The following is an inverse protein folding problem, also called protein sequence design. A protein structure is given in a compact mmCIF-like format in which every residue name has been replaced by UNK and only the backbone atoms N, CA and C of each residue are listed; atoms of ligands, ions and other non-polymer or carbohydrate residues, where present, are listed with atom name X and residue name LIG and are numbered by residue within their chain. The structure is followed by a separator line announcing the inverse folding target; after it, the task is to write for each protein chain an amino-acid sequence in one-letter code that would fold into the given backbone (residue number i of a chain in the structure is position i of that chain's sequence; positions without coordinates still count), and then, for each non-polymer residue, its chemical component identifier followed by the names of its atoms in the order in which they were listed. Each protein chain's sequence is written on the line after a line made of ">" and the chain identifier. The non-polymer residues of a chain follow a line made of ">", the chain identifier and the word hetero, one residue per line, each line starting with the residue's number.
data_IF_260388021887
#
_entry.id   IF_260388021887
#
_cell.length_a   1.000
_cell.length_b   1.000
_cell.length_c   1.000
_cell.angle_alpha   90.00
_cell.angle_beta   90.00
_cell.angle_gamma   90.00
#
_symmetry.space_group_name_H-M   'P 1'
#
loop_
_entity.id
_entity.type
_entity.pdbx_description
1 polymer ?
#
# COMPACT_ATOMS: atom_id res chain seq x y z
N UNK A 1 2.44 -43.26 24.92
CA UNK A 1 2.55 -42.74 23.93
C UNK A 1 2.16 -41.35 24.47
N UNK A 2 2.83 -40.49 24.91
CA UNK A 2 2.87 -39.02 25.37
C UNK A 2 2.22 -37.91 24.45
N UNK A 3 1.04 -37.39 24.04
CA UNK A 3 0.50 -36.35 23.27
C UNK A 3 1.79 -35.09 23.96
N UNK A 4 2.54 -34.62 22.74
CA UNK A 4 2.96 -33.18 23.11
C UNK A 4 1.54 -32.41 23.63
N UNK A 5 1.79 -31.69 24.90
CA UNK A 5 0.75 -30.66 25.19
C UNK A 5 1.46 -29.38 24.37
N UNK A 6 1.01 -28.80 23.61
CA UNK A 6 0.86 -27.38 23.28
C UNK A 6 0.85 -26.65 24.83
N UNK A 7 1.97 -26.34 24.77
CA UNK A 7 2.28 -25.15 25.82
C UNK A 7 1.78 -23.91 25.09
N UNK A 8 1.02 -23.46 25.43
CA UNK A 8 0.28 -21.95 24.93
C UNK A 8 0.61 -20.94 26.45
N UNK A 9 2.12 -20.77 25.27
CA UNK A 9 2.45 -19.20 26.62
C UNK A 9 1.36 -18.14 26.17
N UNK A 10 0.58 -17.85 26.66
CA UNK A 10 -0.29 -16.73 26.84
C UNK A 10 0.84 -15.52 26.60
N UNK A 11 0.54 -14.99 25.31
CA UNK A 11 1.13 -13.83 24.83
C UNK A 11 1.08 -12.58 25.73
N UNK A 12 2.04 -12.15 26.25
CA UNK A 12 1.88 -11.30 27.67
C UNK A 12 1.95 -10.40 26.81
N UNK A 13 0.53 -9.41 27.13
CA UNK A 13 0.82 -7.72 26.64
C UNK A 13 1.71 -7.02 27.42
N UNK A 14 2.31 -6.13 26.68
CA UNK A 14 3.45 -5.43 26.68
C UNK A 14 2.81 -4.11 27.37
N UNK A 15 3.90 -3.88 28.39
CA UNK A 15 3.72 -2.56 29.06
C UNK A 15 3.71 -1.32 28.36
N UNK A 16 4.65 -1.14 27.49
CA UNK A 16 4.46 -0.01 26.35
C UNK A 16 5.24 -0.89 25.09
N UNK A 17 4.58 0.20 24.20
CA UNK A 17 4.47 0.01 22.71
C UNK A 17 5.13 1.29 21.82
N UNK A 18 6.37 1.45 21.05
CA UNK A 18 6.78 1.60 19.89
C UNK A 18 6.11 1.26 18.46
N UNK A 19 5.43 2.48 18.24
CA UNK A 19 5.30 2.01 16.62
C UNK A 19 5.77 3.04 15.37
N UNK A 20 7.04 2.19 14.61
CA UNK A 20 7.57 3.33 13.57
C UNK A 20 6.57 3.72 12.39
N UNK A 21 5.99 4.64 12.45
CA UNK A 21 5.70 4.72 10.72
C UNK A 21 3.99 5.73 11.54
N UNK A 22 3.59 6.59 11.03
CA UNK A 22 2.19 7.15 10.91
C UNK A 22 1.25 7.07 9.90
N UNK A 23 1.65 5.89 9.06
CA UNK A 23 0.82 5.56 8.07
C UNK A 23 -0.23 4.50 8.10
N UNK A 24 -0.49 4.33 6.98
CA UNK A 24 -1.89 3.56 7.20
C UNK A 24 -1.72 2.34 8.57
N UNK A 25 -0.57 1.58 8.17
CA UNK A 25 -0.40 0.27 9.18
C UNK A 25 -0.38 0.73 10.52
N UNK A 26 0.71 2.12 10.54
CA UNK A 26 0.57 2.47 12.04
C UNK A 26 -0.18 3.35 12.66
N UNK A 27 -1.11 4.03 11.83
CA UNK A 27 -2.43 4.88 12.52
C UNK A 27 -3.47 3.67 12.99
N UNK A 28 -3.76 3.00 12.38
CA UNK A 28 -4.48 1.68 12.12
C UNK A 28 -4.09 0.61 13.52
N UNK A 29 -2.70 0.25 13.74
CA UNK A 29 -2.83 -0.22 14.96
C UNK A 29 -2.65 0.71 16.11
N UNK A 30 -2.08 1.70 16.06
CA UNK A 30 -2.36 2.69 17.09
C UNK A 30 -3.90 2.84 17.80
N UNK A 31 -4.70 2.77 16.70
CA UNK A 31 -6.30 2.79 16.87
C UNK A 31 -6.87 1.68 17.65
N UNK A 32 -5.95 0.21 17.19
CA UNK A 32 -6.53 -0.65 17.73
C UNK A 32 -6.17 -1.01 19.45
N UNK A 33 -4.89 -0.49 19.45
CA UNK A 33 -4.66 -0.52 20.67
C UNK A 33 -5.15 0.28 21.63
N UNK A 34 -5.66 1.24 21.12
CA UNK A 34 -6.19 2.71 21.93
C UNK A 34 -7.71 1.59 22.17
N UNK A 35 -8.50 1.00 21.62
CA UNK A 35 -9.83 0.48 21.82
C UNK A 35 -9.89 -1.01 22.59
N UNK A 36 -8.66 -1.76 22.77
CA UNK A 36 -8.70 -3.07 23.09
C UNK A 36 -8.87 -2.71 24.63
N UNK A 37 -9.57 -3.60 24.96
CA UNK A 37 -9.18 -3.69 26.82
C UNK A 37 -7.86 -4.38 27.60
N UNK A 38 -7.65 -4.87 26.44
CA UNK A 38 -6.08 -5.84 27.41
C UNK A 38 -5.42 -5.17 27.56
N UNK A 39 -5.07 -3.96 26.44
CA UNK A 39 -4.14 -2.76 25.91
C UNK A 39 -3.83 -1.62 27.23
N UNK A 40 -5.23 -1.22 27.73
CA UNK A 40 -5.58 0.18 28.79
C UNK A 40 -4.09 0.47 29.18
N UNK A 41 -3.34 -0.08 29.91
CA UNK A 41 -2.53 -0.04 30.96
C UNK A 41 -1.27 0.39 29.66
N UNK A 42 -1.48 0.05 28.55
CA UNK A 42 -0.18 0.26 27.54
C UNK A 42 0.16 1.40 26.96
N UNK A 43 0.96 1.92 27.65
CA UNK A 43 1.91 3.38 26.68
C UNK A 43 1.89 3.37 25.22
N UNK A 44 1.71 3.64 24.78
CA UNK A 44 1.60 4.09 23.21
C UNK A 44 2.75 4.78 22.85
N UNK A 45 3.40 5.07 21.94
CA UNK A 45 4.12 6.06 21.16
C UNK A 45 3.89 6.16 19.66
N UNK A 46 3.80 6.88 19.00
CA UNK A 46 4.10 6.91 17.45
C UNK A 46 5.13 7.56 16.58
N UNK A 47 6.03 7.20 16.42
CA UNK A 47 6.58 8.26 15.91
C UNK A 47 7.25 8.34 14.09
N UNK A 48 7.30 9.20 13.43
CA UNK A 48 7.06 9.12 12.51
C UNK A 48 8.59 10.34 12.27
N UNK A 49 8.97 10.47 10.96
CA UNK A 49 9.69 11.58 10.29
C UNK A 49 10.06 12.55 9.87
N UNK A 50 8.38 12.63 9.48
CA UNK A 50 7.28 13.85 8.92
C UNK A 50 6.41 14.34 10.10
N UNK A 51 6.15 15.72 9.92
CA UNK A 51 4.39 16.05 10.40
C UNK A 51 3.44 15.45 9.59
N UNK A 52 2.35 15.09 10.20
CA UNK A 52 1.69 14.65 9.78
C UNK A 52 0.49 15.53 9.10
N UNK A 53 -0.40 15.09 8.16
CA UNK A 53 0.07 13.91 6.71
C UNK A 53 1.21 13.77 6.64
N UNK A 54 2.04 12.80 6.39
CA UNK A 54 2.89 12.23 6.10
C UNK A 54 3.31 12.93 4.61
N UNK A 55 4.04 13.49 3.49
CA UNK A 55 3.47 14.37 1.99
C UNK A 55 3.94 13.39 1.28
N UNK A 56 5.25 12.33 1.58
CA UNK A 56 5.76 11.37 0.80
C UNK A 56 5.14 9.66 1.43
N UNK A 57 4.12 10.06 2.18
CA UNK A 57 3.36 8.60 2.60
C UNK A 57 2.87 7.82 1.42
N UNK A 58 2.40 6.96 1.65
CA UNK A 58 1.83 5.60 0.38
C UNK A 58 0.39 6.17 0.89
N UNK A 59 0.27 6.37 1.63
CA UNK A 59 -1.45 6.27 2.87
C UNK A 59 -2.09 8.00 2.07
N UNK A 60 -1.22 9.15 1.60
CA UNK A 60 -1.45 10.30 1.80
C UNK A 60 -1.48 10.69 0.25
N UNK A 61 -2.40 11.13 -0.26
CA UNK A 61 -3.43 11.38 -1.72
C UNK A 61 -4.21 11.45 -1.60
N UNK A 62 -4.63 11.99 -3.30
CA UNK A 62 -5.83 12.63 -3.34
C UNK A 62 -7.05 11.39 -3.34
N UNK A 63 -6.61 10.13 -3.66
CA UNK A 63 -7.68 8.85 -3.93
C UNK A 63 -6.77 7.31 -3.57
N UNK A 64 -7.70 6.53 -3.55
CA UNK A 64 -7.08 5.21 -3.50
C UNK A 64 -8.46 3.96 -3.39
N UNK A 65 -8.36 3.36 -4.56
CA UNK A 65 -8.98 2.21 -4.51
C UNK A 65 -9.73 1.33 -3.78
N UNK A 66 -10.47 1.13 -3.54
CA UNK A 66 -11.32 0.19 -2.86
C UNK A 66 -12.60 -0.38 -2.99
N UNK A 67 -11.98 -1.90 -2.94
CA UNK A 67 -12.15 -3.04 -3.69
C UNK A 67 -12.45 -4.67 -2.89
N UNK A 68 -13.59 -5.29 -2.82
CA UNK A 68 -12.91 -6.98 -2.82
C UNK A 68 -12.28 -7.65 -3.78
N UNK A 69 -12.56 -6.82 -5.10
CA UNK A 69 -12.27 -7.41 -6.48
C UNK A 69 -10.57 -8.49 -6.49
N UNK A 70 -10.72 -9.18 -5.90
CA UNK A 70 -9.38 -10.13 -5.61
C UNK A 70 -9.62 -11.34 -6.31
N UNK A 71 -8.25 -11.79 -7.28
CA UNK A 71 -8.16 -13.39 -7.36
C UNK A 71 -7.71 -14.52 -6.15
N UNK A 72 -6.86 -13.24 -4.91
CA UNK A 72 -7.20 -14.35 -4.13
C UNK A 72 -8.23 -14.24 -2.70
N UNK A 73 -8.69 -15.31 -2.29
CA UNK A 73 -9.88 -15.35 -1.91
C UNK A 73 -10.19 -14.82 -0.75
N UNK A 74 -8.87 -15.32 0.31
CA UNK A 74 -8.48 -13.97 1.43
C UNK A 74 -8.49 -12.71 1.76
N UNK A 75 -8.35 -12.11 0.71
CA UNK A 75 -7.82 -10.66 0.38
C UNK A 75 -9.27 -10.03 0.35
N UNK A 76 -10.07 -11.20 -1.01
CA UNK A 76 -11.43 -10.57 -1.27
C UNK A 76 -12.58 -10.88 -0.20
N UNK A 77 -12.44 -11.52 1.08
CA UNK A 77 -13.11 -11.66 2.07
C UNK A 77 -12.74 -10.35 2.82
N UNK A 78 -11.40 -10.24 3.56
CA UNK A 78 -11.06 -8.98 4.01
C UNK A 78 -11.06 -7.71 3.35
N UNK A 79 -10.78 -7.63 2.25
CA UNK A 79 -11.32 -6.33 1.35
C UNK A 79 -13.14 -6.23 1.65
N UNK A 80 -13.88 -6.86 1.60
CA UNK A 80 -15.20 -6.87 1.87
C UNK A 80 -15.85 -6.63 3.04
N UNK A 81 -15.20 -6.64 4.37
CA UNK A 81 -15.46 -6.70 5.54
C UNK A 81 -14.80 -5.37 5.67
N UNK A 82 -13.60 -5.08 4.73
CA UNK A 82 -12.99 -3.70 5.32
C UNK A 82 -14.01 -2.21 4.22
N UNK A 83 -14.67 -2.77 3.03
CA UNK A 83 -15.45 -1.95 2.69
C UNK A 83 -16.73 -1.36 3.34
N UNK A 84 -17.68 -2.45 4.20
CA UNK A 84 -18.86 -2.75 4.72
C UNK A 84 -18.01 -1.64 6.15
N UNK A 85 -17.20 -1.37 6.76
CA UNK A 85 -16.68 -0.28 7.47
C UNK A 85 -16.81 0.87 7.05
N UNK A 86 -15.88 0.83 5.33
CA UNK A 86 -16.16 2.33 4.55
C UNK A 86 -17.35 2.88 4.51
N UNK A 87 -18.71 2.27 4.32
CA UNK A 87 -19.14 2.70 4.16
C UNK A 87 -20.49 2.91 5.75
N UNK A 88 -19.93 3.36 6.10
CA UNK A 88 -20.80 2.57 8.10
C UNK A 88 -20.51 3.64 8.57
N UNK A 89 -19.24 3.36 9.06
CA UNK A 89 -18.48 3.93 10.34
C UNK A 89 -16.73 3.98 10.44
N UNK A 90 -16.05 3.95 9.30
CA UNK A 90 -14.93 4.31 9.05
C UNK A 90 -14.61 5.56 8.44
N UNK A 91 -14.92 6.78 8.12
CA UNK A 91 -14.32 7.40 7.36
C UNK A 91 -15.56 7.64 6.60
N UNK A 92 -17.02 7.81 6.23
CA UNK A 92 -18.04 7.22 5.73
C UNK A 92 -18.04 8.49 4.41
N UNK A 93 -17.45 9.24 4.94
CA UNK A 93 -17.80 10.89 4.36
C UNK A 93 -16.83 10.99 3.06
N UNK A 94 -15.57 10.00 3.07
CA UNK A 94 -14.38 10.14 2.34
C UNK A 94 -14.57 9.23 1.03
N UNK A 95 -15.53 7.42 1.67
CA UNK A 95 -15.43 6.72 0.58
C UNK A 95 -16.54 7.15 -0.27
N UNK A 96 -16.71 7.22 -1.36
CA UNK A 96 -17.20 7.05 -3.05
C UNK A 96 -17.38 5.23 -3.87
N UNK A 97 -18.84 4.74 -3.56
CA UNK A 97 -18.80 3.78 -3.74
C UNK A 97 -19.75 4.32 -5.44
N UNK A 98 -18.39 4.60 -6.45
CA UNK A 98 -18.91 5.40 -7.66
C UNK A 98 -18.80 3.60 -9.39
N UNK A 99 -18.18 2.23 -8.44
CA UNK A 99 -18.05 1.05 -9.22
C UNK A 99 -16.83 0.96 -9.54
N UNK A 100 -16.00 -0.08 -9.74
CA UNK A 100 -14.87 -0.26 -10.28
C UNK A 100 -14.72 -1.25 -11.99
N UNK A 101 -14.56 -0.74 -12.79
CA UNK A 101 -14.79 -1.61 -14.09
C UNK A 101 -12.87 -2.18 -14.06
N UNK A 102 -12.64 -3.19 -14.02
CA UNK A 102 -11.92 -4.37 -13.71
C UNK A 102 -11.53 -5.36 -14.97
N UNK A 103 -10.50 -4.73 -15.60
CA UNK A 103 -10.21 -4.95 -17.15
C UNK A 103 -8.99 -5.52 -17.47
N UNK A 104 -8.81 -6.44 -18.41
CA UNK A 104 -7.65 -7.41 -18.94
C UNK A 104 -8.15 -7.64 -20.47
N UNK A 105 -6.59 -7.94 -21.28
CA UNK A 105 -6.54 -8.35 -22.20
C UNK A 105 -5.31 -9.14 -21.97
N UNK A 106 -4.85 -10.44 -23.07
CA UNK A 106 -3.91 -11.20 -22.27
C UNK A 106 -3.58 -12.24 -21.66
N UNK A 107 -2.72 -12.37 -20.49
CA UNK A 107 -2.65 -13.50 -19.52
C UNK A 107 -3.58 -13.26 -18.18
N UNK A 108 -3.60 -12.09 -17.97
CA UNK A 108 -3.83 -11.16 -17.37
C UNK A 108 -5.56 -11.21 -16.79
N UNK A 109 -6.47 -12.12 -17.83
CA UNK A 109 -7.43 -12.26 -17.89
C UNK A 109 -7.88 -12.99 -17.08
N UNK A 110 -7.05 -14.13 -16.76
CA UNK A 110 -7.10 -15.34 -15.55
C UNK A 110 -7.69 -14.69 -14.25
N UNK A 111 -6.47 -13.64 -13.90
CA UNK A 111 -6.90 -13.35 -12.36
C UNK A 111 -8.25 -12.31 -12.33
N UNK A 112 -8.82 -11.47 -13.80
CA UNK A 112 -10.35 -10.74 -13.84
C UNK A 112 -11.11 -11.69 -13.82
N UNK A 113 -11.06 -13.03 -14.14
CA UNK A 113 -12.01 -14.38 -14.23
C UNK A 113 -12.09 -14.90 -12.62
N UNK A 114 -10.96 -15.08 -12.17
CA UNK A 114 -10.84 -15.54 -10.80
C UNK A 114 -11.24 -14.38 -9.47
N UNK A 115 -11.04 -13.22 -9.63
CA UNK A 115 -11.96 -11.90 -9.04
C UNK A 115 -13.00 -11.83 -9.15
N UNK A 116 -13.83 -11.91 -10.04
CA UNK A 116 -15.46 -11.77 -10.74
C UNK A 116 -15.91 -12.82 -9.58
N UNK A 117 -15.12 -14.44 -9.95
CA UNK A 117 -15.56 -15.71 -9.46
C UNK A 117 -15.84 -15.59 -7.85
N UNK A 118 -14.85 -14.92 -7.45
CA UNK A 118 -14.64 -14.41 -5.81
C UNK A 118 -15.53 -13.53 -5.48
N UNK A 119 -16.20 -12.18 -5.94
CA UNK A 119 -17.14 -11.05 -6.23
C UNK A 119 -18.23 -12.09 -5.48
N UNK A 120 -18.54 -12.70 -6.96
CA UNK A 120 -20.21 -13.49 -6.54
C UNK A 120 -19.70 -14.20 -5.62
N UNK A 121 -19.04 -15.12 -5.41
CA UNK A 121 -19.29 -16.06 -4.25
C UNK A 121 -19.37 -14.81 -2.36
N UNK A 122 -19.00 -13.96 -2.49
CA UNK A 122 -19.17 -13.10 -1.12
C UNK A 122 -20.54 -12.61 -1.28
N UNK A 123 -21.30 -12.51 -2.41
CA UNK A 123 -22.63 -12.14 -2.85
C UNK A 123 -22.77 -10.93 -3.18
N UNK A 124 -21.99 -10.14 -3.98
CA UNK A 124 -21.88 -8.41 -4.77
C UNK A 124 -23.58 -9.09 -5.87
N UNK A 125 -24.39 -8.34 -5.96
CA UNK A 125 -25.38 -8.53 -7.08
C UNK A 125 -25.20 -7.99 -8.47
N UNK A 126 -24.92 -6.11 -8.06
CA UNK A 126 -24.32 -5.23 -8.57
C UNK A 126 -23.00 -5.33 -9.58
N UNK A 127 -23.21 -6.33 -10.75
CA UNK A 127 -22.28 -6.63 -11.21
C UNK A 127 -22.70 -6.57 -13.08
N UNK A 128 -21.79 -6.13 -13.71
CA UNK A 128 -21.89 -6.02 -15.35
C UNK A 128 -20.61 -6.55 -15.46
N UNK A 129 -21.36 -7.46 -16.36
CA UNK A 129 -20.09 -8.62 -16.93
C UNK A 129 -19.54 -8.20 -18.42
N UNK A 130 -18.15 -7.55 -19.13
CA UNK A 130 -17.81 -7.14 -20.40
C UNK A 130 -16.99 -8.36 -20.52
N UNK A 131 -17.52 -8.72 -22.21
CA UNK A 131 -16.59 -9.72 -22.99
C UNK A 131 -15.98 -9.28 -24.16
N UNK A 132 -16.21 -7.37 -24.38
CA UNK A 132 -15.58 -6.60 -25.57
C UNK A 132 -15.10 -5.45 -24.77
N UNK A 133 -13.48 -4.56 -26.35
CA UNK A 133 -13.81 -3.23 -25.72
C UNK A 133 -14.84 -2.15 -25.82
N UNK A 134 -15.60 -2.14 -26.21
CA UNK A 134 -16.95 -1.47 -26.21
C UNK A 134 -18.03 -1.72 -25.74
N UNK A 135 -18.23 -3.23 -24.86
CA UNK A 135 -19.11 -3.09 -23.72
C UNK A 135 -18.47 -2.48 -22.66
N UNK A 136 -16.95 -2.81 -22.08
CA UNK A 136 -16.31 -2.19 -21.29
C UNK A 136 -16.43 -0.43 -21.14
N UNK A 137 -16.86 -0.19 -22.41
CA UNK A 137 -16.85 1.02 -22.94
C UNK A 137 -18.05 1.96 -22.53
N UNK A 138 -18.96 1.08 -23.16
CA UNK A 138 -20.07 1.53 -22.22
C UNK A 138 -20.46 1.46 -21.01
N UNK A 139 -20.12 0.20 -20.41
CA UNK A 139 -20.55 0.28 -18.89
C UNK A 139 -19.50 1.03 -18.13
N UNK A 140 -18.12 1.51 -18.16
CA UNK A 140 -17.19 2.50 -17.82
C UNK A 140 -17.19 3.92 -17.81
N UNK A 141 -18.19 4.12 -19.49
CA UNK A 141 -18.13 5.71 -19.50
C UNK A 141 -16.81 5.94 -20.55
N UNK A 142 -16.19 5.20 -21.33
CA UNK A 142 -14.76 5.50 -21.93
C UNK A 142 -15.77 5.96 -23.18
N UNK A 143 -14.41 6.77 -23.98
CA UNK A 143 -14.42 7.07 -24.88
C UNK A 143 -14.11 6.22 -26.27
N UNK A 144 -12.82 5.72 -25.92
CA UNK A 144 -11.89 4.41 -26.65
C UNK A 144 -12.48 3.24 -26.92
N UNK A 145 -12.59 2.27 -27.43
CA UNK A 145 -12.98 0.90 -28.12
C UNK A 145 -11.72 0.16 -28.23
N UNK A 146 -10.66 0.40 -28.22
CA UNK A 146 -9.59 -0.41 -28.49
C UNK A 146 -8.88 -1.34 -27.16
N UNK A 147 -8.63 -2.47 -27.58
CA UNK A 147 -8.64 -3.36 -26.52
C UNK A 147 -7.28 -3.16 -25.77
N UNK A 148 -6.22 -2.51 -26.03
CA UNK A 148 -4.92 -2.06 -25.78
C UNK A 148 -5.48 -1.20 -24.14
N UNK A 149 -6.21 -0.24 -24.35
CA UNK A 149 -6.93 0.53 -23.51
C UNK A 149 -7.99 0.10 -22.72
N UNK A 150 -8.73 -0.39 -23.13
CA UNK A 150 -9.66 -0.62 -22.85
C UNK A 150 -10.00 -2.36 -21.82
N UNK A 151 -9.38 -2.96 -22.68
CA UNK A 151 -9.16 -4.90 -22.23
C UNK A 151 -9.94 -5.25 -23.23
N UNK A 152 -9.95 -6.58 -23.24
CA UNK A 152 -10.87 -7.55 -24.01
C UNK A 152 -11.67 -7.84 -23.28
N UNK A 153 -11.60 -8.51 -21.57
CA UNK A 153 -12.64 -8.74 -21.27
C UNK A 153 -13.01 -8.10 -19.99
N UNK A 154 -13.40 -8.03 -18.79
CA UNK A 154 -13.95 -7.28 -17.79
C UNK A 154 -14.89 -7.87 -17.06
N UNK A 155 -15.18 -6.47 -15.89
CA UNK A 155 -16.47 -6.52 -15.38
C UNK A 155 -16.25 -4.88 -14.64
N UNK A 156 -17.33 -4.39 -14.41
CA UNK A 156 -17.82 -3.35 -13.51
C UNK A 156 -18.31 -4.00 -12.01
N UNK A 157 -17.63 -3.88 -10.95
CA UNK A 157 -18.22 -3.80 -9.72
C UNK A 157 -18.99 -2.33 -9.42
N UNK A 158 -20.22 -2.47 -9.31
CA UNK A 158 -20.76 -1.16 -8.92
C UNK A 158 -20.59 -0.87 -7.59
N UNK A 159 -20.54 -2.27 -6.55
CA UNK A 159 -20.66 -2.15 -5.03
C UNK A 159 -19.36 -1.75 -5.03
N UNK A 160 -18.26 -1.44 -5.73
CA UNK A 160 -16.51 -0.73 -5.49
C UNK A 160 -16.49 0.73 -5.50
N UNK A 161 -15.59 1.30 -5.33
CA UNK A 161 -15.25 2.97 -5.48
C UNK A 161 -13.47 2.79 -4.90
N UNK A 162 -13.53 4.46 -4.42
CA UNK A 162 -12.00 5.10 -4.18
C UNK A 162 -12.89 5.70 -2.87
N UNK A 163 -11.52 6.05 -2.08
CA UNK A 163 -11.47 6.86 -0.87
C UNK A 163 -11.06 8.03 -0.98
N UNK A 164 -11.23 9.24 -0.68
CA UNK A 164 -10.28 10.70 -0.11
C UNK A 164 -9.23 9.91 0.98
N UNK A 165 -8.27 9.35 0.38
CA UNK A 165 -7.02 8.89 1.05
C UNK A 165 -6.06 9.90 2.16
N UNK A 166 -5.69 10.78 2.08
CA UNK A 166 -5.69 12.03 3.33
C UNK A 166 -6.47 12.34 3.69
N UNK A 167 -7.97 12.67 2.85
CA UNK A 167 -9.48 12.47 4.51
C UNK A 167 -9.62 11.52 5.18
N UNK A 168 -9.34 10.50 4.72
CA UNK A 168 -9.56 9.38 5.57
C UNK A 168 -8.50 9.36 6.73
N UNK A 169 -7.01 9.67 6.33
CA UNK A 169 -5.99 9.50 6.79
C UNK A 169 -5.62 10.52 8.43
N UNK A 170 -6.36 11.74 7.79
CA UNK A 170 -6.67 12.76 8.60
C UNK A 170 -7.70 12.55 9.52
N UNK A 171 -9.01 11.59 8.84
CA UNK A 171 -10.15 11.62 10.08
C UNK A 171 -9.70 10.42 10.97
N UNK A 172 -9.00 9.56 10.58
CA UNK A 172 -7.85 8.16 11.90
C UNK A 172 -6.99 8.88 12.61
N UNK A 173 -6.78 10.20 12.04
CA UNK A 173 -5.37 10.75 13.18
C UNK A 173 -6.67 11.35 14.32
N UNK A 174 -7.14 12.31 14.10
CA UNK A 174 -7.75 12.62 14.82
C UNK A 174 -8.91 11.79 15.52
N UNK A 175 -9.20 10.54 15.02
CA UNK A 175 -9.81 9.51 16.08
C UNK A 175 -9.00 9.03 17.13
N UNK A 176 -7.82 8.67 16.69
CA UNK A 176 -6.83 8.12 17.68
C UNK A 176 -6.74 9.59 18.61
N UNK A 177 -6.21 10.56 18.29
CA UNK A 177 -5.64 12.38 19.27
C UNK A 177 -6.86 11.90 20.06
N UNK A 178 -8.72 11.69 19.85
CA UNK A 178 -9.14 12.20 20.99
C UNK A 178 -9.27 11.09 21.71
N UNK A 179 -8.56 9.92 21.57
CA UNK A 179 -8.66 8.96 22.96
C UNK A 179 -7.82 9.15 23.78
N UNK A 180 -6.59 10.06 23.73
CA UNK A 180 -5.68 10.90 24.61
C UNK A 180 -4.88 10.17 24.82
N UNK A 181 -4.45 9.07 24.58
CA UNK A 181 -3.74 7.34 24.34
C UNK A 181 -2.60 7.60 24.28
N UNK A 182 -2.09 8.49 23.10
CA UNK A 182 -0.90 8.14 22.08
C UNK A 182 -0.17 9.11 22.67
N UNK A 183 1.17 8.69 22.30
CA UNK A 183 2.48 10.17 22.63
C UNK A 183 2.85 10.06 20.88
N UNK A 184 2.82 11.36 19.92
CA UNK A 184 2.98 11.35 18.87
C UNK A 184 4.30 12.10 18.97
N UNK A 185 5.54 11.34 18.22
CA UNK A 185 6.89 11.96 17.82
C UNK A 185 7.13 12.04 16.68
N UNK A 186 7.35 13.37 15.85
CA UNK A 186 7.83 13.86 14.99
C UNK A 186 9.57 14.05 15.04
N UNK A 187 10.30 12.98 14.31
CA UNK A 187 11.66 12.89 14.62
C UNK A 187 11.49 11.20 13.58
N UNK A 188 12.86 11.26 12.77
CA UNK A 188 13.24 10.27 11.94
C UNK A 188 13.89 9.35 13.25
N UNK A 189 13.41 8.06 12.97
CA UNK A 189 14.16 6.92 13.24
C UNK A 189 15.54 6.42 13.09
N UNK A 190 16.67 6.48 13.25
CA UNK A 190 18.48 6.51 12.30
C UNK A 190 18.46 4.58 12.53
N UNK A 191 18.16 4.07 13.54
CA UNK A 191 18.43 2.37 14.07
C UNK A 191 17.44 2.11 15.33
N UNK A 192 17.40 0.72 14.85
CA UNK A 192 16.79 -0.30 16.40
C UNK A 192 18.03 -0.07 17.62
N UNK A 193 17.20 0.18 18.45
CA UNK A 193 18.25 -0.56 20.35
C UNK A 193 18.28 -1.83 19.75
N UNK A 194 19.48 -2.47 19.47
CA UNK A 194 19.46 -4.01 19.01
C UNK A 194 20.47 -4.78 20.89
N UNK A 195 20.41 -5.31 21.33
CA UNK A 195 21.04 -6.28 22.00
C UNK A 195 21.84 -7.28 21.11
N UNK A 196 22.84 -7.40 21.17
CA UNK A 196 23.31 -8.58 20.01
C UNK A 196 23.21 -9.98 20.99
N UNK A 197 23.72 -9.46 22.28
CA UNK A 197 23.96 -10.73 23.24
C UNK A 197 23.12 -11.50 23.79
N UNK A 198 21.80 -10.75 23.95
CA UNK A 198 20.10 -11.35 23.83
C UNK A 198 19.51 -11.67 23.04
N UNK A 199 19.73 -10.73 21.72
CA UNK A 199 18.67 -10.27 20.70
C UNK A 199 17.49 -9.65 20.98
N UNK A 200 17.56 -8.61 21.84
CA UNK A 200 16.35 -8.25 22.23
C UNK A 200 16.50 -6.52 21.66
N UNK A 201 15.27 -6.53 20.83
CA UNK A 201 15.39 -5.17 20.75
C UNK A 201 14.51 -4.09 21.68
N UNK A 202 15.06 -3.04 22.34
CA UNK A 202 14.39 -2.48 23.22
C UNK A 202 13.86 -1.30 22.99
N UNK A 203 13.59 -0.85 21.58
CA UNK A 203 13.25 0.56 21.17
C UNK A 203 14.03 0.97 20.01
N UNK A 204 13.93 2.37 19.58
CA UNK A 204 15.04 2.94 18.47
C UNK A 204 15.85 4.34 19.08
N UNK A 205 16.24 4.63 18.54
CA UNK A 205 17.60 5.79 18.23
C UNK A 205 16.95 6.51 16.99
N UNK A 206 16.52 7.95 17.73
CA UNK A 206 16.04 9.16 16.61
C UNK A 206 17.40 9.65 16.16
N UNK A 207 17.11 10.55 14.79
CA UNK A 207 18.48 11.28 14.18
C UNK A 207 18.83 12.52 15.64
N UNK A 208 18.28 12.75 16.31
CA UNK A 208 18.95 13.65 16.88
C UNK A 208 19.59 12.90 17.95
N UNK A 209 19.80 11.73 17.91
CA UNK A 209 20.70 11.07 18.75
C UNK A 209 19.73 10.66 20.58
N UNK A 210 18.45 11.24 20.70
CA UNK A 210 17.57 10.60 21.79
C UNK A 210 17.26 9.29 21.37
N UNK A 211 16.63 8.66 22.31
CA UNK A 211 16.36 7.33 22.47
C UNK A 211 14.97 6.95 23.10
N UNK A 212 14.38 6.39 22.17
CA UNK A 212 12.87 5.83 22.86
C UNK A 212 12.68 4.28 23.19
N UNK A 213 12.38 3.39 24.65
CA UNK A 213 12.54 2.41 24.64
C UNK A 213 10.94 2.14 25.19
N UNK A 214 11.02 0.68 24.69
CA UNK A 214 9.50 0.16 25.26
C UNK A 214 9.81 -1.65 25.01
N UNK A 215 8.62 -2.36 25.42
CA UNK A 215 8.66 -3.73 24.97
C UNK A 215 8.68 -4.49 24.25
N UNK A 216 7.65 -3.37 23.59
CA UNK A 216 7.43 -3.93 22.15
C UNK A 216 7.84 -2.79 21.08
N UNK A 217 8.87 -2.98 20.19
CA UNK A 217 8.79 -2.42 18.89
C UNK A 217 7.93 -2.81 18.05
N UNK A 218 7.07 -1.81 17.14
CA UNK A 218 6.40 -2.31 15.64
C UNK A 218 6.34 -1.43 14.71
N UNK A 219 7.36 -2.54 13.63
CA UNK A 219 7.64 -1.60 12.79
C UNK A 219 6.99 -1.35 11.46
N UNK A 220 6.29 -0.13 11.56
CA UNK A 220 4.72 -0.02 10.16
C UNK A 220 5.16 0.92 9.59
N UNK A 221 7.44 0.98 9.21
CA UNK A 221 7.29 2.16 8.45
C UNK A 221 7.01 2.23 6.63
N UNK A 222 6.04 1.15 5.96
CA UNK A 222 5.82 1.36 4.58
C UNK A 222 7.35 0.47 4.09
N UNK A 223 7.45 1.34 3.02
CA UNK A 223 8.69 1.35 2.16
C UNK A 223 10.09 1.81 3.01
N UNK A 224 9.98 2.71 3.77
CA UNK A 224 11.06 2.48 4.80
C UNK A 224 11.85 1.21 6.01
N UNK A 225 10.99 0.20 5.69
CA UNK A 225 10.97 -0.53 6.68
C UNK A 225 12.71 -0.99 6.18
N UNK A 226 13.09 -1.32 5.38
CA UNK A 226 14.40 -2.06 5.10
C UNK A 226 15.71 -1.01 5.23
N UNK A 227 15.35 -0.07 5.87
CA UNK A 227 16.46 1.08 6.60
C UNK A 227 16.95 0.90 7.55
N UNK A 228 15.63 0.14 8.28
CA UNK A 228 15.74 -0.21 10.17
C UNK A 228 15.95 -1.97 10.18
N UNK A 229 15.73 -2.48 9.28
CA UNK A 229 16.02 -3.84 9.72
C UNK A 229 16.22 -4.89 8.06
N UNK A 230 17.06 -5.56 8.19
CA UNK A 230 17.19 -6.61 6.84
C UNK A 230 16.20 -7.60 6.17
N UNK A 231 15.91 -6.64 5.02
CA UNK A 231 14.86 -7.52 4.67
C UNK A 231 15.17 -7.79 2.87
N UNK A 232 16.14 -8.06 2.44
CA UNK A 232 16.96 -8.27 1.09
C UNK A 232 16.54 -9.87 1.38
N UNK A 233 15.45 -10.29 0.40
CA UNK A 233 14.48 -11.50 -0.72
C UNK A 233 13.46 -11.78 0.37
N UNK A 234 13.16 -10.59 1.01
CA UNK A 234 11.77 -10.81 1.63
C UNK A 234 10.60 -9.76 1.17
N UNK A 235 11.45 -8.86 1.21
CA UNK A 235 10.49 -7.30 0.74
C UNK A 235 11.10 -6.42 0.41
N UNK A 236 10.93 -5.68 -0.66
CA UNK A 236 11.46 -4.41 -1.46
C UNK A 236 10.65 -3.78 -1.75
N UNK A 237 11.09 -2.30 -1.69
CA UNK A 237 10.47 -1.16 -1.66
C UNK A 237 10.47 -0.49 -3.36
N UNK A 238 9.35 -0.24 -3.79
CA UNK A 238 9.28 -0.19 -4.95
C UNK A 238 8.17 1.30 -5.33
N UNK A 239 8.74 2.27 -6.38
CA UNK A 239 8.30 3.28 -6.62
C UNK A 239 7.27 3.31 -7.61
N UNK A 240 5.86 3.88 -7.78
CA UNK A 240 4.69 3.83 -8.88
C UNK A 240 4.65 5.24 -9.36
N UNK A 241 4.20 4.95 -10.33
CA UNK A 241 4.36 6.59 -11.21
C UNK A 241 2.60 7.18 -11.18
N UNK A 242 2.45 8.29 -10.39
CA UNK A 242 1.75 8.87 -10.51
C UNK A 242 1.02 10.35 -10.82
N UNK A 243 0.43 10.45 -12.21
CA UNK A 243 -0.02 12.07 -12.47
C UNK A 243 -1.23 12.49 -11.97
N UNK A 244 -1.33 13.90 -12.28
CA UNK A 244 -2.49 14.45 -11.95
C UNK A 244 -2.53 15.99 -12.71
N UNK A 245 -3.84 15.65 -13.60
CA UNK A 245 -4.21 16.64 -14.34
C UNK A 245 -4.85 17.78 -14.27
N UNK A 246 -4.63 18.85 -14.13
CA UNK A 246 -5.83 19.89 -14.06
C UNK A 246 -7.11 19.67 -15.32
N UNK A 247 -8.71 19.68 -14.72
CA UNK A 247 -10.08 19.48 -15.60
C UNK A 247 -10.45 20.50 -15.33
N UNK A 248 -11.87 20.59 -16.38
CA UNK A 248 -12.87 21.69 -15.85
C UNK A 248 -14.05 21.29 -15.09
N UNK A 249 -14.83 21.79 -14.74
CA UNK A 249 -15.85 21.43 -13.84
C UNK A 249 -16.68 20.99 -14.56
N UNK A 250 -16.70 21.16 -15.97
CA UNK A 250 -17.42 20.09 -16.79
C UNK A 250 -17.08 18.62 -17.08
N UNK A 251 -15.67 18.86 -17.65
CA UNK A 251 -15.31 17.34 -17.38
C UNK A 251 -15.00 16.29 -15.68
N UNK A 252 -15.10 17.30 -15.01
CA UNK A 252 -15.51 16.64 -13.18
C UNK A 252 -16.95 16.09 -13.05
N UNK A 253 -17.71 17.05 -13.52
CA UNK A 253 -19.06 16.35 -13.29
C UNK A 253 -19.55 15.03 -14.24
N UNK A 254 -18.78 14.95 -15.52
CA UNK A 254 -18.77 14.05 -16.34
C UNK A 254 -18.28 12.78 -15.72
N UNK A 255 -16.73 12.89 -15.77
CA UNK A 255 -16.19 11.77 -15.32
C UNK A 255 -16.26 11.67 -13.68
N UNK A 256 -16.89 12.45 -12.77
CA UNK A 256 -16.91 12.03 -11.11
C UNK A 256 -18.07 10.76 -11.03
N UNK A 257 -18.76 10.21 -11.53
CA UNK A 257 -20.22 9.61 -11.82
C UNK A 257 -19.23 7.96 -12.39
N UNK A 258 -18.22 7.91 -12.98
CA UNK A 258 -17.63 6.82 -13.90
C UNK A 258 -17.04 5.80 -12.91
N UNK A 259 -17.44 4.59 -12.81
CA UNK A 259 -16.35 3.55 -12.01
C UNK A 259 -14.91 4.01 -12.29
N UNK A 260 -14.21 4.13 -10.98
CA UNK A 260 -12.80 3.71 -11.23
C UNK A 260 -12.00 2.65 -12.42
N UNK A 261 -11.27 2.73 -13.31
CA UNK A 261 -10.65 1.92 -14.03
C UNK A 261 -9.56 1.52 -13.89
N UNK A 262 -9.59 -0.01 -13.67
CA UNK A 262 -7.89 -0.80 -13.61
C UNK A 262 -7.98 -1.60 -14.47
N UNK A 263 -7.08 -1.29 -15.58
CA UNK A 263 -6.90 -2.79 -16.61
C UNK A 263 -5.59 -2.90 -16.32
N UNK A 264 -5.74 -4.37 -16.00
CA UNK A 264 -4.40 -5.21 -15.45
C UNK A 264 -3.34 -5.52 -16.35
N UNK A 265 -3.54 -4.99 -17.83
CA UNK A 265 -2.55 -6.20 -18.52
C UNK A 265 -1.06 -5.32 -18.59
N UNK A 266 -1.51 -3.92 -18.03
CA UNK A 266 -0.54 -3.06 -17.91
C UNK A 266 -0.44 -2.21 -16.29
N UNK A 267 -1.57 -2.02 -15.69
CA UNK A 267 -1.50 -1.95 -14.60
C UNK A 267 -2.16 -0.71 -14.74
N UNK A 268 -2.27 0.00 -15.58
CA UNK A 268 -2.69 1.51 -15.79
C UNK A 268 -4.29 1.65 -14.95
N UNK A 269 -3.78 2.60 -14.60
CA UNK A 269 -5.51 3.17 -13.80
C UNK A 269 -6.20 4.54 -14.13
N UNK A 270 -7.59 4.77 -13.85
CA UNK A 270 -7.81 6.09 -13.66
C UNK A 270 -8.59 5.86 -12.45
N UNK A 271 -8.41 6.91 -11.71
CA UNK A 271 -9.85 7.38 -10.29
C UNK A 271 -10.62 8.41 -10.82
N UNK A 272 -11.76 8.45 -10.44
CA UNK A 272 -12.39 9.54 -10.66
C UNK A 272 -12.38 10.90 -9.74
N UNK A 273 -11.88 11.93 -10.87
CA UNK A 273 -11.30 13.37 -10.74
C UNK A 273 -12.11 13.59 -9.03
N UNK A 274 -11.50 14.46 -8.16
CA UNK A 274 -11.86 15.20 -7.05
C UNK A 274 -11.34 16.44 -6.74
N UNK A 275 -12.18 17.52 -6.80
CA UNK A 275 -11.43 19.10 -6.67
C UNK A 275 -10.44 19.42 -8.22
N UNK A 276 -11.11 19.13 -9.46
CA UNK A 276 -10.95 19.56 -10.77
C UNK A 276 -9.64 18.44 -10.70
N UNK A 277 -8.90 17.75 -10.29
CA UNK A 277 -8.32 17.61 -10.60
C UNK A 277 -8.00 15.55 -11.00
N UNK A 278 -7.63 15.43 -12.11
CA UNK A 278 -7.63 14.21 -12.85
C UNK A 278 -6.24 13.09 -12.32
N UNK A 279 -6.41 12.02 -11.58
CA UNK A 279 -5.43 11.54 -11.23
C UNK A 279 -5.08 10.09 -12.79
N UNK A 280 -4.02 9.94 -13.20
CA UNK A 280 -3.35 8.88 -13.85
C UNK A 280 -2.41 8.14 -13.10
N UNK A 281 -2.21 6.95 -13.45
CA UNK A 281 -1.23 5.91 -12.54
C UNK A 281 -1.06 4.55 -12.86
N UNK A 282 -0.11 4.28 -12.58
CA UNK A 282 0.52 2.64 -13.02
C UNK A 282 0.47 1.82 -11.85
N UNK A 283 0.13 0.81 -11.62
CA UNK A 283 0.14 0.25 -10.61
C UNK A 283 1.28 -1.47 -10.93
N UNK A 284 2.31 -1.17 -11.18
CA UNK A 284 2.82 -2.04 -12.19
C UNK A 284 4.42 -3.17 -11.42
N UNK A 285 5.05 -3.38 -11.85
CA UNK A 285 6.39 -4.21 -11.02
C UNK A 285 7.17 -2.85 -10.38
N UNK A 286 7.39 -1.37 -10.78
CA UNK A 286 7.56 -0.15 -10.38
C UNK A 286 8.78 -0.26 -10.43
N UNK A 287 9.17 1.03 -10.16
CA UNK A 287 11.22 1.40 -10.10
C UNK A 287 11.69 0.77 -8.77
N UNK A 288 12.97 0.17 -8.79
CA UNK A 288 14.37 -0.01 -7.33
C UNK A 288 14.61 1.56 -7.69
N UNK A 289 15.67 1.80 -6.35
CA UNK A 289 15.86 2.64 -6.18
C UNK A 289 17.07 1.95 -4.95
N UNK A 290 18.34 1.34 -5.96
CA UNK A 290 19.37 0.65 -4.95
C UNK A 290 20.19 1.81 -4.26
N UNK A 291 20.00 1.46 -3.16
CA UNK A 291 20.78 2.54 -1.72
C UNK A 291 21.57 1.47 -1.01
N UNK A 292 22.80 2.18 -1.05
CA UNK A 292 24.05 1.13 0.02
C UNK A 292 23.49 1.98 1.34
N UNK A 293 23.59 1.44 2.10
CA UNK A 293 23.80 1.49 4.07
C UNK A 293 24.69 0.83 4.89
N UNK A 294 24.71 1.69 6.01
CA UNK A 294 25.11 0.90 6.73
C UNK A 294 23.98 -0.62 7.60
N UNK A 295 24.67 -1.82 7.78
CA UNK A 295 23.99 -3.08 7.75
C UNK A 295 23.11 -2.46 9.37
N UNK A 296 21.66 -2.12 8.74
CA UNK A 296 20.84 -1.83 10.18
C UNK A 296 20.94 -2.73 11.10
N UNK A 297 21.25 -4.25 11.35
CA UNK A 297 21.18 -5.33 12.40
C UNK A 297 22.66 -5.80 12.45
N UNK A 298 23.77 -4.97 12.20
CA UNK A 298 25.34 -4.96 12.87
C UNK A 298 25.66 -4.45 13.70
N UNK A 299 26.42 -5.19 14.08
CA UNK A 299 27.39 -4.24 15.45
C UNK A 299 28.76 -3.87 14.66
N UNK A 300 29.21 -4.18 13.71
CA UNK A 300 30.28 -4.04 12.97
C UNK A 300 29.29 -2.27 11.87
N UNK A 301 29.78 -1.25 12.38
CA UNK A 301 29.81 -0.27 11.68
C UNK A 301 30.48 0.01 10.32
N UNK A 302 30.98 -1.10 9.74
CA UNK A 302 31.61 -0.60 8.75
C UNK A 302 30.57 -1.66 7.72
N UNK A 303 30.22 -2.73 7.81
CA UNK A 303 29.29 -3.71 7.13
C UNK A 303 28.08 -3.03 6.71
N UNK A 304 27.88 -3.02 5.07
CA UNK A 304 26.94 -2.07 4.51
C UNK A 304 26.45 -2.75 3.86
N UNK A 305 24.86 -2.97 3.34
CA UNK A 305 23.71 -3.66 2.91
C UNK A 305 23.42 -2.56 1.41
N UNK A 306 23.28 -3.18 0.33
CA UNK A 306 22.48 -2.39 -0.81
C UNK A 306 21.03 -2.68 -0.68
N UNK A 307 19.95 -1.91 -0.83
CA UNK A 307 19.18 -2.51 -0.84
C UNK A 307 18.15 -1.44 -1.45
N UNK A 308 16.74 -1.68 -2.00
CA UNK A 308 15.91 -0.82 -2.48
C UNK A 308 14.98 0.45 -1.47
N UNK A 309 15.35 1.35 -1.42
CA UNK A 309 14.88 2.87 -0.55
C UNK A 309 14.67 3.87 -1.02
N UNK A 310 13.49 4.55 -0.64
CA UNK A 310 12.60 5.41 -1.35
C UNK A 310 13.12 6.57 -1.91
N UNK A 311 13.30 7.28 -3.13
CA UNK A 311 13.97 8.43 -3.63
C UNK A 311 13.02 9.70 -3.82
N UNK A 312 11.67 10.65 -2.66
CA UNK A 312 10.66 10.87 -2.92
C UNK A 312 11.30 12.62 -2.99
N UNK A 313 10.08 13.53 -3.24
CA UNK A 313 10.10 15.22 -3.34
C UNK A 313 10.92 15.48 -2.40
N UNK A 314 10.74 14.50 -0.89
CA UNK A 314 11.31 15.15 0.29
C UNK A 314 12.81 14.96 0.29
N UNK A 315 13.45 14.39 -0.39
CA UNK A 315 14.54 13.50 -0.46
C UNK A 315 15.49 15.41 -1.51
N UNK A 316 14.35 14.89 -2.78
CA UNK A 316 14.86 16.21 -3.33
C UNK A 316 13.40 17.02 -4.34
N UNK A 317 13.28 18.33 -4.04
CA UNK A 317 11.47 18.88 -4.93
C UNK A 317 11.99 18.84 -6.34
N UNK A 318 12.82 17.93 -6.90
CA UNK A 318 12.88 17.93 -8.43
C UNK A 318 12.64 16.46 -8.76
N UNK A 319 12.79 16.08 -8.22
CA UNK A 319 11.91 14.59 -8.16
C UNK A 319 10.37 14.39 -8.52
N UNK A 320 10.77 13.96 -9.76
CA UNK A 320 9.22 13.70 -11.10
C UNK A 320 9.47 12.41 -11.27
N UNK A 321 8.16 12.07 -12.01
CA UNK A 321 8.00 10.85 -12.53
C UNK A 321 8.64 11.20 -13.90
N UNK A 322 9.51 10.06 -14.29
CA UNK A 322 10.24 9.52 -15.42
C UNK A 322 9.29 9.42 -16.69
N UNK A 323 10.19 9.91 -17.74
CA UNK A 323 9.58 10.60 -19.04
C UNK A 323 8.79 8.95 -19.40
N UNK A 324 9.53 8.14 -20.03
CA UNK A 324 8.70 6.94 -19.79
C UNK A 324 7.33 6.60 -19.09
N UNK A 325 7.32 6.71 -17.78
CA UNK A 325 5.49 6.51 -17.51
C UNK A 325 5.03 7.57 -17.23
N UNK A 326 5.57 8.74 -17.45
CA UNK A 326 4.53 10.23 -18.06
C UNK A 326 4.08 9.58 -19.71
N UNK A 327 4.68 8.92 -20.49
CA UNK A 327 4.27 8.60 -22.14
C UNK A 327 3.58 7.51 -21.73
N UNK A 328 3.79 6.52 -20.67
CA UNK A 328 2.35 5.31 -20.62
C UNK A 328 1.12 5.80 -19.88
N UNK A 329 0.97 6.89 -18.88
CA UNK A 329 0.03 7.34 -18.27
C UNK A 329 -0.79 8.50 -19.72
N UNK A 330 -0.21 9.14 -20.43
CA UNK A 330 -0.21 9.66 -21.83
C UNK A 330 -1.24 9.25 -22.41
N UNK A 331 -0.81 7.57 -22.98
CA UNK A 331 -1.02 6.79 -24.13
C UNK A 331 -1.95 5.92 -23.65
N UNK A 332 -2.41 5.82 -22.09
CA UNK A 332 -3.62 5.35 -21.67
C UNK A 332 -4.75 5.92 -21.67
N UNK A 333 -4.38 7.78 -21.08
CA UNK A 333 -5.64 8.67 -21.02
C UNK A 333 -6.32 8.83 -22.40
N UNK A 334 -4.95 8.54 -23.19
CA UNK A 334 -5.75 8.84 -25.12
C UNK A 334 -6.46 8.00 -25.40
N UNK A 335 -5.88 6.00 -25.23
CA UNK A 335 -6.93 5.91 -25.35
C UNK A 335 -8.31 5.39 -24.93
N UNK A 336 -8.47 5.64 -23.70
CA UNK A 336 -9.79 5.63 -23.08
C UNK A 336 -10.56 6.57 -23.03
N UNK A 337 -10.03 8.14 -23.21
CA UNK A 337 -11.02 9.21 -23.06
C UNK A 337 -9.64 10.42 -24.04
N UNK A 338 -9.86 10.45 -25.55
CA UNK A 338 -9.15 10.88 -26.28
C UNK A 338 -9.79 12.51 -26.23
N UNK A 339 -10.83 12.87 -25.69
CA UNK A 339 -11.52 14.19 -25.65
C UNK A 339 -10.79 14.92 -24.71
N UNK A 340 -10.43 14.36 -23.32
CA UNK A 340 -10.19 14.76 -22.61
C UNK A 340 -8.31 14.50 -22.88
N UNK A 341 -7.67 14.03 -23.33
CA UNK A 341 -6.45 13.56 -23.56
C UNK A 341 -5.92 14.92 -24.58
N UNK A 342 -6.76 15.59 -25.53
CA UNK A 342 -6.76 17.14 -26.38
C UNK A 342 -7.32 18.21 -26.14
N UNK A 343 -6.90 18.96 -26.36
CA UNK A 343 -5.17 19.66 -26.46
C UNK A 343 -4.74 18.68 -25.51
N UNK A 344 -3.14 17.90 -25.61
CA UNK A 344 -2.72 17.43 -24.24
C UNK A 344 -1.83 18.82 -23.30
N UNK A 345 -3.11 18.47 -22.11
CA UNK A 345 -2.52 19.36 -21.24
C UNK A 345 -1.42 18.82 -19.93
N UNK A 346 -0.91 19.83 -19.52
CA UNK A 346 0.50 19.50 -18.84
C UNK A 346 -0.56 18.50 -17.55
N UNK A 347 0.29 17.93 -16.92
CA UNK A 347 0.56 17.47 -15.71
C UNK A 347 0.96 17.86 -14.72
N UNK A 348 0.26 18.65 -13.87
CA UNK A 348 0.78 20.02 -12.93
C UNK A 348 1.53 19.52 -11.89
N UNK A 349 1.12 18.12 -11.11
CA UNK A 349 1.70 17.37 -10.48
C UNK A 349 1.91 15.97 -10.64
N UNK A 350 3.03 15.78 -10.22
CA UNK A 350 3.56 14.47 -10.14
C UNK A 350 4.03 13.87 -9.17
N UNK A 351 4.08 12.15 -8.76
CA UNK A 351 4.84 12.10 -7.47
C UNK A 351 5.60 10.64 -8.25
N UNK A 352 6.34 9.91 -7.51
CA UNK A 352 7.17 8.49 -7.23
C UNK A 352 6.12 8.14 -5.86
N UNK A 353 5.35 7.56 -5.91
CA UNK A 353 4.59 6.78 -4.87
C UNK A 353 5.39 5.82 -4.51
N UNK A 354 5.81 5.14 -3.07
CA UNK A 354 7.00 3.88 -2.63
C UNK A 354 6.03 3.18 -1.57
N UNK A 355 5.65 1.86 -1.83
CA UNK A 355 5.63 0.93 -0.81
C UNK A 355 6.94 -0.57 -1.40
N UNK A 356 6.28 -1.18 0.16
CA UNK A 356 7.18 -2.33 0.01
C UNK A 356 6.66 -3.49 -0.56
N UNK A 357 6.51 -4.39 -1.13
CA UNK A 357 6.56 -5.59 -2.04
C UNK A 357 7.02 -6.65 -1.08
N UNK A 358 6.50 -7.40 -0.98
CA UNK A 358 6.61 -9.40 -0.81
C UNK A 358 6.42 -9.71 -1.84
N UNK A 359 7.05 -11.34 -1.69
CA UNK A 359 7.58 -12.05 -3.28
C UNK A 359 5.88 -12.68 -3.65
N UNK A 360 4.81 -12.87 -3.07
CA UNK A 360 3.37 -13.32 -3.51
C UNK A 360 2.68 -11.97 -3.24
N UNK A 361 2.61 -10.90 -2.77
CA UNK A 361 1.54 -9.83 -2.63
C UNK A 361 1.22 -9.86 -1.44
N UNK A 362 1.28 -10.54 -0.23
CA UNK A 362 0.85 -11.27 0.89
C UNK A 362 1.55 -10.04 1.86
N UNK A 363 0.77 -9.07 2.66
CA UNK A 363 1.36 -8.44 3.71
C UNK A 363 2.37 -9.51 4.77
N UNK A 364 3.68 -8.77 5.37
CA UNK A 364 4.33 -9.13 6.62
C UNK A 364 3.71 -8.52 8.06
N UNK A 365 3.40 -9.54 8.40
CA UNK A 365 2.75 -8.50 9.60
C UNK A 365 2.95 -9.82 10.48
N UNK A 366 4.05 -9.92 11.38
CA UNK A 366 4.63 -11.05 12.78
C UNK A 366 5.89 -10.13 12.97
N UNK A 367 6.15 -10.87 14.13
CA UNK A 367 7.73 -11.21 14.87
C UNK A 367 8.48 -11.56 14.30
N UNK A 368 9.33 -10.11 14.56
CA UNK A 368 10.83 -11.18 13.83
C UNK A 368 11.60 -12.14 14.44
N UNK A 369 11.88 -13.49 13.72
CA UNK A 369 12.14 -14.71 14.27
C UNK A 369 13.23 -15.05 14.92
N UNK A 370 14.55 -14.09 14.51
CA UNK A 370 15.78 -13.22 15.41
C UNK A 370 15.05 -12.67 16.77
N UNK A 371 14.65 -11.53 16.86
CA UNK A 371 14.32 -10.93 17.76
C UNK A 371 13.58 -10.53 18.75
N UNK A 372 13.79 -11.06 19.95
CA UNK A 372 12.38 -10.19 20.56
C UNK A 372 12.40 -9.06 20.99
N UNK A 373 10.96 -8.70 21.34
CA UNK A 373 10.74 -7.25 21.16
C UNK A 373 10.66 -6.99 19.85
N UNK A 374 10.82 -7.24 18.79
CA UNK A 374 10.27 -6.92 17.43
C UNK A 374 9.17 -7.58 16.77
N UNK A 375 8.17 -6.41 16.08
CA UNK A 375 6.97 -7.05 15.23
C UNK A 375 7.32 -5.99 13.93
N UNK A 376 7.01 -6.57 13.07
CA UNK A 376 7.18 -6.23 11.58
C UNK A 376 5.79 -6.19 11.09
N UNK A 377 5.43 -4.75 10.45
CA UNK A 377 4.06 -4.79 9.86
C UNK A 377 4.37 -4.02 8.60
N UNK A 378 4.43 -4.59 7.63
CA UNK A 378 5.21 -3.78 6.43
C UNK A 378 4.44 -4.83 5.24
N UNK A 379 5.25 -4.55 4.07
CA UNK A 379 4.68 -5.21 2.75
C UNK A 379 3.32 -5.62 2.13
N UNK A 380 2.84 -3.79 2.24
CA UNK A 380 1.46 -3.63 1.66
C UNK A 380 1.54 -3.70 0.19
N UNK A 381 2.45 -4.12 0.04
CA UNK A 381 2.36 -4.50 -1.90
C UNK A 381 1.37 -3.56 -2.71
N UNK A 382 1.41 -2.51 -2.43
CA UNK A 382 0.45 -1.70 -2.97
C UNK A 382 -0.77 -1.60 -3.11
N UNK A 383 -1.73 -2.41 -2.03
CA UNK A 383 -2.47 -2.84 -2.47
C UNK A 383 -3.12 -2.68 -1.35
N UNK A 384 -2.39 -2.35 0.31
CA UNK A 384 -2.58 -2.23 1.84
C UNK A 384 -3.89 -1.17 2.54
N UNK A 385 -3.94 -0.01 1.51
CA UNK A 385 -4.57 0.86 2.06
C UNK A 385 -6.07 0.91 2.42
N UNK A 386 -6.63 0.37 1.20
CA UNK A 386 -7.95 0.12 1.72
C UNK A 386 -8.58 -1.25 2.89
N UNK A 387 -7.47 -1.42 2.94
CA UNK A 387 -7.75 -2.42 4.53
C UNK A 387 -7.60 -1.41 6.13
N UNK A 388 -7.53 0.30 5.45
CA UNK A 388 -7.11 1.04 6.68
C UNK A 388 -8.51 1.07 8.16
N UNK A 389 -9.86 0.62 7.37
CA UNK A 389 -10.34 0.33 8.95
C UNK A 389 -10.44 -0.73 9.69
N UNK A 390 -9.49 -1.99 9.31
CA UNK A 390 -9.08 -3.29 9.54
C UNK A 390 -8.01 -3.97 9.95
N UNK A 391 -6.97 -3.47 9.49
CA UNK A 391 -5.53 -3.35 9.60
C UNK A 391 -5.16 -3.79 11.02
N UNK A 392 -5.30 -2.68 11.45
CA UNK A 392 -5.14 -2.70 12.92
C UNK A 392 -5.40 -3.23 13.66
N UNK A 393 -6.83 -3.90 13.85
CA UNK A 393 -7.24 -5.22 14.93
C UNK A 393 -6.39 -6.38 14.41
N UNK A 394 -6.53 -6.44 12.55
CA UNK A 394 -5.75 -8.06 12.30
C UNK A 394 -4.23 -7.70 12.69
N UNK A 395 -3.27 -7.12 12.57
CA UNK A 395 -2.11 -6.66 13.35
C UNK A 395 -2.26 -6.72 14.79
N UNK A 396 -3.06 -6.26 15.64
CA UNK A 396 -3.02 -6.58 16.92
C UNK A 396 -3.44 -7.86 17.02
N UNK A 397 -4.23 -8.67 16.92
CA UNK A 397 -4.04 -10.33 16.59
C UNK A 397 -3.43 -10.85 16.36
N UNK A 398 -2.65 -10.38 15.45
CA UNK A 398 -0.99 -11.41 15.61
C UNK A 398 -0.13 -11.22 16.35
N UNK A 399 0.04 -9.53 16.79
CA UNK A 399 0.32 -9.64 18.00
C UNK A 399 0.42 -10.24 19.11
N UNK A 400 -1.04 -10.50 19.39
CA UNK A 400 -1.11 -11.69 20.37
C UNK A 400 -0.96 -13.08 19.80
N UNK A 401 -0.84 -13.36 19.02
CA UNK A 401 -0.19 -14.73 18.45
C UNK A 401 -1.56 -15.27 18.26
N UNK A 402 -2.79 -14.43 17.52
CA UNK A 402 -3.97 -14.80 16.87
C UNK A 402 -4.27 -14.78 15.40
N UNK A 403 -3.32 -14.74 14.80
CA UNK A 403 -3.60 -14.62 13.53
C UNK A 403 -4.44 -15.21 12.92
N UNK A 404 -5.41 -13.98 11.79
CA UNK A 404 -6.70 -14.76 11.43
C UNK A 404 -6.58 -15.86 10.59
N UNK A 405 -7.10 -16.99 10.81
CA UNK A 405 -7.13 -18.06 9.89
C UNK A 405 -6.74 -17.88 8.50
N UNK A 406 -7.26 -17.28 7.70
CA UNK A 406 -7.13 -16.51 6.32
C UNK A 406 -5.95 -16.83 6.34
N UNK A 407 -5.31 -16.02 7.05
CA UNK A 407 -3.55 -15.66 6.92
C UNK A 407 -2.58 -16.38 7.27
N UNK A 408 -2.80 -17.36 8.08
CA UNK A 408 -1.81 -18.39 8.80
C UNK A 408 -0.89 -18.84 7.45
N UNK A 409 0.09 -18.61 7.40
CA UNK A 409 1.33 -18.76 6.62
C UNK A 409 1.63 -18.17 5.50
N UNK A 410 0.51 -17.26 5.22
CA UNK A 410 0.64 -15.80 4.35
C UNK A 410 0.87 -14.64 4.84
N UNK A 411 1.21 -14.11 6.45
CA UNK A 411 1.40 -12.90 6.61
C UNK A 411 2.49 -13.32 7.52
N UNK A 412 3.43 -14.54 7.94
CA UNK A 412 4.31 -14.74 8.79
C UNK A 412 5.43 -14.75 7.80
N UNK A 413 6.08 -14.34 8.87
CA UNK A 413 8.08 -14.40 8.84
C UNK A 413 8.49 -15.42 7.53
N UNK A 414 9.02 -15.54 6.34
CA UNK A 414 9.18 -15.98 5.58
C UNK A 414 10.07 -16.87 5.98
N UNK A 415 10.28 -18.19 5.85
CA UNK A 415 11.51 -19.32 5.89
C UNK A 415 12.91 -19.08 5.20
N UNK A 416 12.46 -18.59 3.85
CA UNK A 416 13.27 -18.85 2.77
C UNK A 416 13.14 -17.34 2.42
N UNK A 417 14.20 -16.87 2.21
CA UNK A 417 14.95 -15.43 1.54
C UNK A 417 15.30 -15.82 -0.19
N UNK A 418 14.59 -15.61 -0.83
CA UNK A 418 14.60 -15.76 -2.66
C UNK A 418 15.47 -14.27 -2.89
N UNK A 419 15.59 -14.71 -3.99
CA UNK A 419 16.30 -13.22 -5.16
C UNK A 419 15.23 -12.86 -5.76
N UNK A 420 15.00 -11.82 -6.47
CA UNK A 420 13.57 -10.81 -6.25
C UNK A 420 13.10 -11.04 -7.78
N UNK A 421 14.15 -12.07 -8.35
CA UNK A 421 13.84 -12.13 -9.78
C UNK A 421 13.05 -13.60 -10.13
N UNK A 422 12.70 -14.45 -8.56
CA UNK A 422 12.32 -15.24 -8.69
C UNK A 422 10.62 -15.16 -8.32
N UNK A 423 10.21 -13.97 -7.62
CA UNK A 423 9.22 -13.75 -6.88
C UNK A 423 8.20 -13.96 -7.94
N UNK A 424 7.42 -14.81 -7.49
CA UNK A 424 5.87 -14.89 -9.13
C UNK A 424 4.87 -13.80 -8.69
N UNK A 425 4.96 -13.11 -7.45
CA UNK A 425 3.94 -11.92 -7.75
C UNK A 425 2.63 -12.18 -6.87
N UNK A 426 1.43 -11.55 -7.40
CA UNK A 426 -0.06 -12.23 -6.81
C UNK A 426 -0.56 -12.04 -8.37
N UNK A 427 0.13 -11.61 -9.43
CA UNK A 427 -0.07 -11.91 -10.79
C UNK A 427 -1.28 -10.36 -11.03
N UNK A 428 -1.13 -9.19 -10.03
CA UNK A 428 -1.90 -8.19 -10.35
C UNK A 428 -1.38 -6.83 -10.68
N UNK A 429 0.49 -7.36 -11.04
CA UNK A 429 1.19 -6.73 -11.54
C UNK A 429 1.54 -6.62 -12.92
N UNK A 430 1.20 -5.26 -13.59
CA UNK A 430 1.44 -5.05 -15.28
C UNK A 430 2.57 -4.30 -15.24
N UNK A 431 3.11 -3.84 -16.81
CA UNK A 431 4.25 -2.96 -17.31
C UNK A 431 5.59 -3.30 -17.02
N UNK A 432 6.32 -2.83 -17.23
CA UNK A 432 7.95 -3.02 -17.55
C UNK A 432 8.57 -3.49 -15.82
N UNK A 433 9.33 -4.37 -16.04
CA UNK A 433 10.01 -5.61 -14.76
C UNK A 433 11.38 -4.51 -15.17
N UNK A 434 11.96 -4.51 -13.81
CA UNK A 434 13.70 -4.11 -13.23
C UNK A 434 14.11 -2.71 -13.81
N UNK A 435 12.74 -1.87 -13.27
CA UNK A 435 13.47 -0.48 -13.64
C UNK A 435 14.11 0.04 -12.51
N UNK A 436 15.01 0.92 -12.77
CA UNK A 436 16.01 1.00 -12.01
C UNK A 436 15.68 3.50 -11.87
N UNK A 437 15.03 3.74 -11.02
CA UNK A 437 14.70 4.63 -11.01
C UNK A 437 15.61 5.53 -11.42
N UNK A 438 16.69 5.87 -11.09
CA UNK A 438 18.09 7.23 -11.25
C UNK A 438 18.44 7.00 -12.81
N UNK A 439 18.08 5.29 -13.66
CA UNK A 439 18.42 5.21 -14.75
C UNK A 439 17.54 6.10 -16.05
N UNK A 440 16.34 5.78 -15.60
CA UNK A 440 15.43 6.08 -16.40
C UNK A 440 14.75 7.47 -15.86
N UNK A 441 15.07 8.84 -15.11
CA UNK A 441 15.86 9.61 -15.03
C UNK A 441 17.01 10.25 -15.83
N UNK A 442 17.94 9.82 -15.89
CA UNK A 442 19.13 9.67 -16.71
C UNK A 442 18.78 9.75 -18.21
N UNK A 443 18.09 8.93 -18.60
CA UNK A 443 17.42 8.26 -20.29
C UNK A 443 16.22 10.02 -20.27
N UNK A 444 15.19 10.30 -19.32
CA UNK A 444 14.46 11.29 -19.60
C UNK A 444 15.18 12.89 -20.21
N UNK A 445 16.58 12.89 -19.27
CA UNK A 445 17.24 13.90 -19.60
C UNK A 445 18.54 14.05 -21.08
N UNK A 446 18.38 13.05 -21.23
CA UNK A 446 19.70 12.92 -22.86
C UNK A 446 18.54 13.31 -23.67
N UNK A 447 17.52 13.03 -23.93
CA UNK A 447 16.47 13.38 -25.08
C UNK A 447 15.82 15.10 -25.29
N UNK A 448 16.16 15.91 -24.66
CA UNK A 448 16.66 16.79 -24.18
C UNK A 448 17.81 17.76 -25.51
#
# INVERSE_FOLDING_TARGET
>A
MSSPASSSSAHKVPQSVIIVGSGAFGLSTAWALCRNPDFTYTSITVVDRQTFPTPDGSSIDTSRIIRPDYASAPYNRLANIAQDRWRTDFAPEEYHETGLALTAWGKEQKYVQTALDNVRRIGTDRIEVTDSPEEIGRAAGLEGNDAWGNGSTGYVNWSSGWANAEGAMIWLREKVEKMNRVNFVVNGVKKLLIDHNTNTVSGVRLNDGSELTADLTILAAGAWTASLIDLRGICKATGQVICYMPISDEEQKRLGNNPTILNLSHGLFIIPPSNNLLKVARHGHGYTNPTTIPHPESADPNETITTSLPWTAVDDPSQAVPEEGQRDLRSFLTAVHPSISVPSRPFTKSKICWYTDTRDGDFLIDYHPKYTGLFVATGGSGHGFKFLPVIGDAILECVMGRTPKDFVGKWNWPKERLDEEKWPGDGSRGGPVGLVLAEEMAKSRGKL
#
